data_IF_609938118487
#
_entry.id   IF_609938118487
#
_cell.length_a   1.000
_cell.length_b   1.000
_cell.length_c   1.000
_cell.angle_alpha   90.00
_cell.angle_beta   90.00
_cell.angle_gamma   90.00
#
_symmetry.space_group_name_H-M   'P 1'
#
loop_
_entity.id
_entity.type
_entity.pdbx_description
1 polymer ?
#
# COMPACT_ATOMS: atom_id res chain seq x y z
N UNK A 1 -30.34 -5.27 24.08
CA UNK A 1 -29.49 -6.41 23.74
C UNK A 1 -29.71 -6.96 22.48
N UNK A 2 -28.43 -6.44 21.72
CA UNK A 2 -28.18 -7.15 19.92
C UNK A 2 -28.70 -8.52 20.13
N UNK A 3 -29.47 -9.66 19.09
CA UNK A 3 -29.60 -10.46 19.05
C UNK A 3 -27.85 -10.84 18.11
N UNK A 4 -27.38 -12.16 18.35
CA UNK A 4 -26.39 -12.50 18.28
C UNK A 4 -26.22 -12.72 16.23
N UNK A 5 -25.11 -12.36 16.44
CA UNK A 5 -24.72 -12.47 14.55
C UNK A 5 -25.24 -13.93 13.44
N UNK A 6 -25.21 -14.79 14.43
CA UNK A 6 -25.42 -15.84 14.04
C UNK A 6 -26.92 -15.92 13.82
N UNK A 7 -27.88 -15.40 14.44
CA UNK A 7 -29.12 -15.53 14.01
C UNK A 7 -30.16 -14.39 13.52
N UNK A 8 -29.37 -12.68 13.23
CA UNK A 8 -29.18 -12.26 12.41
C UNK A 8 -29.12 -12.87 10.88
N UNK A 9 -28.13 -13.68 10.77
CA UNK A 9 -27.20 -14.18 9.72
C UNK A 9 -28.91 -15.68 9.00
N UNK A 10 -29.57 -16.17 10.09
CA UNK A 10 -30.15 -16.88 9.67
C UNK A 10 -31.83 -16.54 9.19
N UNK A 11 -31.99 -15.04 9.83
CA UNK A 11 -33.33 -14.43 9.53
C UNK A 11 -32.78 -13.71 8.19
N UNK A 12 -31.69 -13.60 7.53
CA UNK A 12 -31.55 -12.99 5.93
C UNK A 12 -31.91 -14.08 5.11
N UNK A 13 -32.41 -13.34 3.97
CA UNK A 13 -32.95 -13.80 2.69
C UNK A 13 -32.00 -13.81 2.04
N UNK A 14 -32.11 -15.17 1.10
CA UNK A 14 -30.89 -15.73 0.54
C UNK A 14 -29.74 -15.24 0.00
N UNK A 15 -30.16 -14.05 -0.86
CA UNK A 15 -29.59 -12.52 -1.72
C UNK A 15 -28.66 -12.38 -0.84
N UNK A 16 -29.40 -11.79 0.44
CA UNK A 16 -28.00 -11.16 1.40
C UNK A 16 -27.10 -11.94 2.31
N UNK A 17 -27.36 -13.30 2.26
CA UNK A 17 -26.07 -13.79 2.79
C UNK A 17 -25.38 -14.55 2.05
N UNK A 18 -25.38 -14.04 1.03
CA UNK A 18 -23.97 -14.11 -0.13
C UNK A 18 -23.39 -12.53 0.28
N UNK A 19 -23.69 -11.44 0.13
CA UNK A 19 -22.49 -10.16 0.52
C UNK A 19 -22.03 -10.59 1.65
N UNK A 20 -23.27 -11.25 2.83
CA UNK A 20 -22.40 -11.33 4.16
C UNK A 20 -21.34 -12.00 3.84
N UNK A 21 -21.62 -13.04 3.27
CA UNK A 21 -19.89 -14.43 3.13
C UNK A 21 -19.21 -13.25 2.60
N UNK A 22 -19.09 -12.69 1.43
CA UNK A 22 -18.51 -12.09 0.76
C UNK A 22 -17.77 -10.70 1.44
N UNK A 23 -18.84 -10.23 2.62
CA UNK A 23 -17.99 -9.31 3.41
C UNK A 23 -16.86 -9.85 3.90
N UNK A 24 -17.36 -10.91 5.05
CA UNK A 24 -17.03 -11.87 6.05
C UNK A 24 -15.81 -12.30 5.56
N UNK A 25 -15.71 -12.65 4.31
CA UNK A 25 -14.38 -12.99 3.31
C UNK A 25 -13.48 -11.76 3.11
N UNK A 26 -13.58 -10.72 2.61
CA UNK A 26 -13.15 -9.14 2.25
C UNK A 26 -12.46 -9.13 4.07
N UNK A 27 -13.55 -9.26 4.60
CA UNK A 27 -12.77 -8.46 6.50
C UNK A 27 -11.36 -9.15 6.46
N UNK A 28 -11.62 -10.76 6.78
CA UNK A 28 -10.84 -12.14 6.70
C UNK A 28 -8.92 -11.77 6.22
N UNK A 29 -9.52 -11.55 5.08
CA UNK A 29 -8.47 -11.31 3.80
C UNK A 29 -7.91 -9.65 3.90
N UNK A 30 -8.80 -8.81 4.55
CA UNK A 30 -8.05 -7.33 4.78
C UNK A 30 -7.54 -7.38 5.66
N UNK A 31 -7.27 -8.41 6.48
CA UNK A 31 -6.91 -8.46 8.23
C UNK A 31 -5.58 -8.64 8.15
N UNK A 32 -5.58 -9.56 7.20
CA UNK A 32 -4.23 -10.77 7.01
C UNK A 32 -3.45 -9.98 5.51
N UNK A 33 -3.90 -8.84 5.08
CA UNK A 33 -2.90 -8.19 4.44
C UNK A 33 -2.31 -7.14 5.26
N UNK A 34 -3.15 -6.30 6.57
CA UNK A 34 -2.92 -5.47 7.46
C UNK A 34 -1.41 -5.50 8.02
N UNK A 35 -0.28 -6.24 7.73
CA UNK A 35 1.05 -6.34 8.67
C UNK A 35 1.17 -5.09 8.09
N UNK A 36 1.96 -3.82 8.58
CA UNK A 36 2.46 -2.78 8.13
C UNK A 36 4.04 -3.04 7.54
N UNK A 37 4.06 -3.42 6.40
CA UNK A 37 5.36 -3.64 5.73
C UNK A 37 6.03 -1.82 6.39
N UNK A 38 7.26 -2.23 7.74
CA UNK A 38 8.10 -1.15 7.53
C UNK A 38 8.39 -0.83 6.20
N UNK A 39 8.42 0.68 5.70
CA UNK A 39 8.94 1.12 4.85
C UNK A 39 10.21 1.04 4.71
N UNK A 40 11.05 -0.18 3.99
CA UNK A 40 12.64 -0.65 4.12
C UNK A 40 13.59 1.67 4.11
N UNK A 41 13.03 1.95 3.35
CA UNK A 41 13.64 3.16 3.47
C UNK A 41 15.28 2.68 3.06
N UNK A 42 15.36 1.59 2.33
CA UNK A 42 16.78 1.38 1.78
C UNK A 42 17.29 1.84 0.45
N UNK A 43 16.32 2.43 0.00
CA UNK A 43 17.43 3.89 -1.11
C UNK A 43 17.62 5.19 -0.27
N UNK A 44 17.29 5.36 1.31
CA UNK A 44 17.43 6.29 2.00
C UNK A 44 18.98 6.73 2.78
N UNK A 45 19.92 7.82 1.89
CA UNK A 45 21.04 7.69 2.12
C UNK A 45 21.55 6.94 1.01
N UNK A 46 21.23 6.43 0.09
CA UNK A 46 22.10 5.95 -1.45
C UNK A 46 22.65 6.80 -2.22
N UNK A 47 23.01 8.17 -2.02
CA UNK A 47 23.57 9.05 -2.38
C UNK A 47 24.30 9.14 -1.64
N UNK A 48 24.77 8.93 -0.64
CA UNK A 48 25.84 9.83 0.86
C UNK A 48 26.87 9.75 -0.16
N UNK A 49 27.97 8.81 -0.86
CA UNK A 49 29.14 8.85 -1.01
C UNK A 49 29.38 9.95 -2.21
N UNK A 50 28.44 10.21 -2.99
CA UNK A 50 28.00 11.36 -4.08
C UNK A 50 28.02 13.10 -3.61
N UNK A 51 27.81 12.78 -2.39
CA UNK A 51 28.01 14.27 -1.46
C UNK A 51 29.16 15.05 -1.33
N UNK A 52 30.20 14.26 -1.55
CA UNK A 52 31.58 14.77 -1.97
C UNK A 52 31.91 15.05 -3.27
N UNK A 53 31.13 14.39 -4.14
CA UNK A 53 31.78 14.40 -5.48
C UNK A 53 31.02 15.31 -6.06
N UNK A 54 29.86 15.56 -5.93
CA UNK A 54 28.95 16.61 -6.64
C UNK A 54 28.38 17.16 -5.79
N UNK A 55 28.61 18.68 -5.81
CA UNK A 55 27.43 19.80 -5.16
C UNK A 55 26.14 19.80 -5.97
N UNK A 56 24.86 20.23 -4.90
CA UNK A 56 24.01 19.66 -4.84
C UNK A 56 23.49 20.46 -6.21
N UNK A 57 23.36 20.94 -6.93
CA UNK A 57 23.52 21.86 -7.81
C UNK A 57 24.11 21.12 -9.08
N UNK A 58 24.57 20.44 -9.34
CA UNK A 58 25.29 19.81 -10.13
C UNK A 58 24.58 18.21 -10.34
N UNK A 59 23.95 18.06 -9.31
CA UNK A 59 23.18 16.83 -9.53
C UNK A 59 22.36 16.99 -9.77
N UNK A 60 21.63 18.22 -9.55
CA UNK A 60 20.00 18.84 -9.97
C UNK A 60 19.69 19.08 -11.77
N UNK A 61 21.24 19.45 -11.91
CA UNK A 61 21.47 19.50 -13.49
C UNK A 61 21.85 17.76 -14.14
N UNK A 62 22.24 17.35 -13.78
CA UNK A 62 22.13 15.72 -14.21
C UNK A 62 20.63 15.17 -14.10
N UNK A 63 19.92 15.95 -13.28
CA UNK A 63 18.64 14.91 -12.77
C UNK A 63 17.87 15.46 -13.76
N UNK A 64 17.93 16.80 -14.19
CA UNK A 64 17.01 17.30 -15.60
C UNK A 64 17.38 16.30 -16.86
N UNK A 65 18.38 16.27 -17.32
CA UNK A 65 19.55 15.70 -18.25
C UNK A 65 18.95 13.98 -18.43
N UNK A 66 18.77 13.29 -17.41
CA UNK A 66 18.46 12.52 -17.14
C UNK A 66 17.01 12.26 -17.24
N UNK A 67 16.36 13.03 -17.09
CA UNK A 67 14.60 13.10 -17.66
C UNK A 67 14.46 13.53 -18.85
N UNK A 68 15.11 14.29 -19.40
CA UNK A 68 15.39 14.24 -20.71
C UNK A 68 15.70 13.60 -21.76
N UNK A 69 16.73 13.01 -21.54
CA UNK A 69 17.39 11.53 -22.31
C UNK A 69 16.51 10.51 -21.95
N UNK A 70 15.28 10.50 -21.16
CA UNK A 70 14.27 9.68 -20.97
C UNK A 70 13.39 10.07 -22.00
N UNK A 71 12.89 10.96 -22.71
CA UNK A 71 11.84 11.45 -23.19
C UNK A 71 11.47 10.88 -24.92
N UNK A 72 13.09 10.20 -25.40
CA UNK A 72 12.62 9.14 -26.52
C UNK A 72 12.58 8.23 -26.41
#
# INVERSE_FOLDING_TARGET
MSKPLEELIKELPRDLKSEVRDFAEFLLTKRAKKAPKKLRQDWAGGLSDLRDQYTEIELQKKALEWREDRSV
#
